data_IF_120731200501
#
_entry.id   IF_120731200501
#
_cell.length_a   1.000
_cell.length_b   1.000
_cell.length_c   1.000
_cell.angle_alpha   90.00
_cell.angle_beta   90.00
_cell.angle_gamma   90.00
#
_symmetry.space_group_name_H-M   'P 1'
#
loop_
_entity.id
_entity.type
_entity.pdbx_description
1 polymer ?
#
# COMPACT_ATOMS: atom_id res chain seq x y z
N UNK A 1 0.38 36.81 18.77
CA UNK A 1 0.22 35.71 18.13
C UNK A 1 -0.23 35.87 16.37
N UNK A 2 0.62 35.74 15.90
CA UNK A 2 0.83 36.09 14.55
C UNK A 2 -0.08 34.44 13.67
N UNK A 3 -1.17 34.87 13.41
CA UNK A 3 -1.80 33.84 12.46
C UNK A 3 -1.00 33.42 11.14
N UNK A 4 -0.72 32.10 11.27
CA UNK A 4 -0.18 31.62 10.22
C UNK A 4 -1.48 31.34 9.43
N UNK A 5 -1.24 32.25 8.13
CA UNK A 5 -2.32 32.19 7.06
C UNK A 5 -1.36 30.98 5.93
N UNK A 6 -2.31 29.96 6.47
CA UNK A 6 -1.78 28.74 5.59
C UNK A 6 -1.73 28.99 4.50
N UNK A 7 -0.86 28.46 3.65
CA UNK A 7 -0.41 28.97 2.34
C UNK A 7 -2.02 28.24 0.87
N UNK A 8 -2.66 29.21 0.84
CA UNK A 8 -3.80 28.62 -0.18
C UNK A 8 -3.37 27.70 -0.78
N UNK A 9 -3.12 26.39 -1.51
CA UNK A 9 -2.63 25.66 -2.32
C UNK A 9 -4.09 25.09 -3.72
N UNK A 10 -3.98 26.36 -4.75
CA UNK A 10 -5.21 25.66 -5.35
C UNK A 10 -4.27 24.69 -6.31
N UNK A 11 -4.91 23.76 -6.93
CA UNK A 11 -4.08 22.18 -7.93
C UNK A 11 -4.50 23.20 -9.23
N UNK A 12 -3.45 22.25 -10.07
CA UNK A 12 -3.79 22.92 -11.65
C UNK A 12 -4.57 22.24 -12.11
N UNK A 13 -4.68 20.96 -11.97
CA UNK A 13 -5.70 19.90 -12.38
C UNK A 13 -6.65 19.88 -11.29
N UNK A 14 -7.97 19.86 -11.42
CA UNK A 14 -8.94 19.48 -10.67
C UNK A 14 -10.06 19.19 -11.40
N UNK A 15 -11.47 18.26 -10.17
CA UNK A 15 -12.95 17.84 -10.70
C UNK A 15 -13.40 19.26 -10.77
N UNK A 16 -14.14 18.96 -11.91
CA UNK A 16 -15.26 20.03 -12.19
C UNK A 16 -16.36 20.71 -10.93
N UNK A 17 -16.52 21.66 -10.30
CA UNK A 17 -17.15 22.33 -9.50
C UNK A 17 -16.39 22.11 -7.79
N UNK A 18 -15.64 22.48 -8.10
CA UNK A 18 -14.90 22.07 -6.51
C UNK A 18 -13.86 23.74 -6.88
N UNK A 19 -14.24 24.66 -6.08
CA UNK A 19 -13.49 25.96 -5.85
C UNK A 19 -12.78 26.30 -4.61
N UNK A 20 -12.71 25.78 -3.96
CA UNK A 20 -12.59 25.70 -2.32
C UNK A 20 -11.01 25.47 -2.16
N UNK A 21 -10.23 25.93 -1.96
CA UNK A 21 -8.71 26.02 -1.75
C UNK A 21 -8.46 25.03 -0.83
N UNK A 22 -7.27 24.03 -1.18
CA UNK A 22 -6.78 23.11 -0.42
C UNK A 22 -6.07 23.83 0.77
N UNK A 23 -6.22 22.64 2.09
CA UNK A 23 -5.93 23.06 3.10
C UNK A 23 -4.51 22.52 3.70
N UNK A 24 -3.54 23.42 3.79
CA UNK A 24 -2.01 22.88 4.03
C UNK A 24 -2.25 22.40 5.92
N UNK A 25 -1.68 21.16 6.27
CA UNK A 25 -1.66 21.19 7.35
C UNK A 25 -0.35 19.61 7.48
N UNK A 26 -0.45 20.07 9.18
CA UNK A 26 0.64 18.80 9.09
C UNK A 26 0.66 17.43 9.56
N UNK A 27 0.95 16.25 8.26
CA UNK A 27 0.78 15.00 9.13
C UNK A 27 0.46 14.46 10.43
N UNK A 28 1.17 14.72 11.14
CA UNK A 28 1.50 14.63 12.87
C UNK A 28 0.02 15.18 13.54
N UNK A 29 -0.38 16.15 12.90
CA UNK A 29 -1.99 17.08 13.38
C UNK A 29 -2.98 16.38 12.95
N UNK A 30 -3.31 15.59 11.92
CA UNK A 30 -4.32 15.02 11.12
C UNK A 30 -4.21 13.19 11.23
N UNK A 31 -2.76 12.57 11.51
CA UNK A 31 -2.90 11.38 11.85
C UNK A 31 -2.27 10.73 12.64
N UNK A 32 -2.92 9.97 13.81
CA UNK A 32 -2.65 9.35 15.13
C UNK A 32 -1.14 7.96 14.54
N UNK A 33 0.11 8.40 15.36
CA UNK A 33 0.59 6.98 15.03
C UNK A 33 0.86 6.20 15.85
N UNK A 34 -0.10 4.58 15.57
CA UNK A 34 -0.28 3.67 16.19
C UNK A 34 0.75 3.13 16.36
N UNK A 35 0.67 1.50 17.09
CA UNK A 35 1.54 0.82 18.14
C UNK A 35 1.70 -0.59 16.98
N UNK A 36 3.13 -1.30 16.11
CA UNK A 36 2.96 -1.90 15.11
C UNK A 36 3.59 -3.21 16.14
N UNK A 37 3.44 -4.47 15.31
CA UNK A 37 3.94 -5.40 15.74
C UNK A 37 5.61 -5.74 15.85
N UNK A 38 6.33 -6.97 16.17
CA UNK A 38 7.66 -7.00 15.81
C UNK A 38 8.02 -8.41 15.27
N UNK A 39 6.78 -9.14 14.97
CA UNK A 39 6.71 -10.47 14.61
C UNK A 39 7.50 -10.35 13.17
N UNK A 40 8.34 -11.13 13.12
CA UNK A 40 9.00 -11.88 11.96
C UNK A 40 8.14 -12.65 10.85
N UNK A 41 8.70 -12.46 9.56
CA UNK A 41 8.23 -13.16 8.25
C UNK A 41 7.75 -15.05 8.36
N UNK A 42 8.63 -15.18 9.42
CA UNK A 42 9.15 -16.53 10.07
C UNK A 42 7.82 -17.15 11.31
N UNK A 43 7.06 -16.07 10.96
CA UNK A 43 6.29 -16.41 12.28
C UNK A 43 4.69 -16.01 11.86
N UNK A 44 4.51 -15.93 10.40
CA UNK A 44 3.64 -15.81 9.54
C UNK A 44 3.32 -16.63 8.41
N UNK A 45 1.94 -17.44 8.36
CA UNK A 45 1.42 -17.68 7.39
C UNK A 45 0.38 -17.53 6.55
N UNK A 46 0.73 -17.73 5.34
CA UNK A 46 -0.18 -17.72 4.10
C UNK A 46 -1.17 -18.37 4.36
N UNK A 47 -1.81 -19.33 4.88
CA UNK A 47 -2.76 -20.11 5.08
C UNK A 47 -3.72 -19.93 6.11
N UNK A 48 -2.88 -20.50 7.53
CA UNK A 48 -2.48 -20.85 8.74
C UNK A 48 -3.20 -19.02 9.76
N UNK A 49 -4.01 -19.59 10.55
CA UNK A 49 -3.96 -18.28 11.86
C UNK A 49 -5.18 -17.48 11.75
N UNK A 50 -5.24 -16.86 12.73
CA UNK A 50 -6.98 -16.00 12.90
C UNK A 50 -6.61 -14.72 12.89
N UNK A 51 -5.33 -14.01 12.81
CA UNK A 51 -5.03 -12.48 12.84
C UNK A 51 -4.11 -12.70 11.90
N UNK A 52 -4.52 -11.72 11.06
CA UNK A 52 -3.79 -10.67 9.64
C UNK A 52 -2.70 -9.90 10.14
N UNK A 53 -1.47 -10.08 9.65
CA UNK A 53 -0.08 -9.02 10.09
C UNK A 53 0.12 -8.59 8.17
N UNK A 54 0.02 -7.18 8.62
CA UNK A 54 0.63 -6.47 7.00
C UNK A 54 2.06 -5.98 7.55
N UNK A 55 2.97 -7.03 6.92
CA UNK A 55 4.53 -6.71 6.78
C UNK A 55 4.42 -5.89 6.03
N UNK A 56 6.29 -5.46 6.35
CA UNK A 56 6.22 -3.93 5.34
C UNK A 56 6.96 -4.75 3.99
N UNK A 57 7.47 -5.55 3.93
CA UNK A 57 7.76 -6.35 2.80
C UNK A 57 6.48 -6.40 1.16
N UNK A 58 5.46 -6.58 2.22
CA UNK A 58 4.12 -6.75 1.60
C UNK A 58 3.60 -5.86 0.99
N UNK A 59 3.96 -4.88 2.09
CA UNK A 59 3.86 -3.35 1.78
C UNK A 59 3.92 -2.49 0.28
N UNK A 60 5.32 -3.13 0.30
CA UNK A 60 6.40 -2.03 -0.29
C UNK A 60 6.38 -3.36 -2.24
N UNK A 61 5.99 -4.81 -1.93
CA UNK A 61 5.74 -5.41 -3.54
C UNK A 61 4.49 -6.04 -3.74
N UNK A 62 3.71 -6.10 -3.01
CA UNK A 62 2.19 -6.66 -3.22
C UNK A 62 1.35 -5.69 -3.38
N UNK A 63 0.77 -4.72 -2.45
CA UNK A 63 -0.26 -3.79 -2.00
C UNK A 63 -0.12 -2.85 -3.25
N UNK A 64 -1.14 -2.69 -3.21
CA UNK A 64 -1.48 -1.12 -3.98
C UNK A 64 -1.83 -0.59 -2.81
N UNK A 65 -2.09 1.01 -3.48
CA UNK A 65 -2.36 2.38 -2.97
C UNK A 65 -3.80 1.65 -1.47
N UNK A 66 -4.29 0.70 -1.97
CA UNK A 66 -5.71 0.29 -1.37
C UNK A 66 -5.35 -0.92 -0.95
N UNK A 67 -5.69 -1.63 -0.04
CA UNK A 67 -5.43 -2.80 0.37
C UNK A 67 -6.80 -3.59 0.75
N UNK A 68 -7.15 -3.90 -0.17
CA UNK A 68 -9.40 -4.33 0.35
C UNK A 68 -8.72 -5.98 1.06
N UNK A 69 -9.27 -6.15 2.45
CA UNK A 69 -8.47 -7.32 3.02
C UNK A 69 -9.90 -8.46 2.85
N UNK A 70 -10.69 -8.27 1.78
CA UNK A 70 -11.60 -9.45 1.38
C UNK A 70 -10.89 -9.94 0.02
N UNK A 71 -9.91 -9.00 -0.61
CA UNK A 71 -9.61 -9.65 -1.95
C UNK A 71 -8.26 -9.77 -2.16
N UNK A 72 -7.55 -9.50 -0.94
CA UNK A 72 -6.06 -9.50 -1.00
C UNK A 72 -5.45 -10.63 -0.18
N UNK A 73 -4.50 -11.82 -0.62
CA UNK A 73 -3.69 -12.77 0.51
C UNK A 73 -2.84 -11.68 1.49
N UNK A 74 -3.11 -11.51 2.74
CA UNK A 74 -2.69 -10.76 3.82
C UNK A 74 -2.22 -12.71 4.77
N UNK A 75 -1.15 -12.51 4.64
CA UNK A 75 -0.41 -13.30 5.84
C UNK A 75 -1.36 -13.16 7.65
N UNK A 76 -0.68 -14.17 8.33
CA UNK A 76 -1.31 -14.41 9.44
C UNK A 76 -0.56 -14.98 10.14
N UNK A 77 -0.95 -14.35 11.19
CA UNK A 77 0.23 -15.14 12.71
C UNK A 77 -0.61 -16.55 13.03
N UNK A 78 0.36 -17.25 12.61
CA UNK A 78 0.59 -18.79 12.82
C UNK A 78 -0.28 -19.33 14.39
N UNK A 79 0.46 -18.57 15.28
CA UNK A 79 -0.08 -19.24 17.00
C UNK A 79 -0.90 -17.57 17.07
N UNK A 80 -2.36 -18.94 17.59
CA UNK A 80 -3.27 -17.89 18.14
C UNK A 80 -3.41 -17.26 19.22
N UNK A 81 -2.14 -17.95 20.14
CA UNK A 81 -1.75 -17.65 21.83
C UNK A 81 -0.93 -16.33 21.50
N UNK A 82 -0.02 -16.28 20.46
CA UNK A 82 0.79 -14.71 20.36
C UNK A 82 0.23 -14.08 19.64
N UNK A 83 -1.32 -13.88 18.61
CA UNK A 83 -2.17 -13.39 18.60
C UNK A 83 -2.80 -12.54 19.25
N UNK A 84 -3.53 -13.35 20.06
CA UNK A 84 -4.05 -12.68 21.38
C UNK A 84 -3.41 -11.89 22.51
N UNK A 85 -1.76 -12.13 22.96
CA UNK A 85 -1.05 -11.72 23.45
C UNK A 85 -0.75 -10.35 23.24
N UNK A 86 -0.97 -10.06 21.82
CA UNK A 86 -0.58 -8.53 21.35
C UNK A 86 -0.88 -7.06 22.12
N UNK A 87 -0.07 -6.68 22.11
CA UNK A 87 -0.38 -5.33 22.59
C UNK A 87 -0.13 -4.38 21.89
N UNK A 88 0.36 -4.44 20.53
CA UNK A 88 -0.23 -3.14 19.62
C UNK A 88 -1.50 -2.93 19.17
N UNK A 89 -2.05 -2.20 18.65
CA UNK A 89 -3.07 -1.39 18.30
C UNK A 89 -3.61 -2.40 17.19
N UNK A 90 -5.04 -2.90 17.32
CA UNK A 90 -5.71 -2.99 15.91
C UNK A 90 -5.92 -2.55 14.74
N UNK A 91 -6.15 -2.36 14.07
CA UNK A 91 -5.95 -2.21 12.32
C UNK A 91 -7.63 -1.87 12.29
N UNK A 92 -8.40 -0.97 11.90
CA UNK A 92 -9.50 -0.63 10.94
C UNK A 92 -9.44 -0.10 10.07
N UNK A 93 -10.69 0.13 9.10
CA UNK A 93 -11.21 0.60 7.78
C UNK A 93 -10.62 2.31 7.95
N UNK A 94 -9.36 2.80 6.54
CA UNK A 94 -9.24 3.90 6.49
C UNK A 94 -7.86 3.61 7.75
N UNK A 95 -7.32 3.15 8.20
CA UNK A 95 -5.54 2.89 8.38
C UNK A 95 -5.17 3.21 7.36
N UNK A 96 -3.83 3.88 7.51
CA UNK A 96 -2.72 3.46 6.46
C UNK A 96 -2.15 2.80 7.16
N UNK A 97 -0.93 1.87 6.76
CA UNK A 97 0.29 1.04 6.72
C UNK A 97 0.99 1.52 5.95
N UNK A 98 2.65 2.31 6.70
CA UNK A 98 3.41 2.99 6.02
C UNK A 98 4.75 1.85 6.28
N UNK A 99 5.30 1.30 5.18
CA UNK A 99 6.39 0.61 5.30
C UNK A 99 7.94 1.96 5.44
N UNK A 100 8.32 1.47 6.67
CA UNK A 100 9.57 2.81 7.89
C UNK A 100 10.79 2.65 7.43
N UNK A 101 11.18 1.19 6.15
CA UNK A 101 12.22 0.68 5.98
C UNK A 101 12.01 0.02 4.32
N UNK A 102 12.84 0.42 3.89
CA UNK A 102 13.30 -0.71 2.24
C UNK A 102 15.02 -0.62 2.11
N UNK A 103 15.00 -1.25 1.22
CA UNK A 103 16.55 -1.08 0.50
C UNK A 103 16.92 -0.26 -0.33
N UNK A 104 15.58 0.79 -1.12
CA UNK A 104 15.85 1.36 -1.73
C UNK A 104 15.16 2.80 -1.80
N UNK A 105 14.72 4.14 -2.18
CA UNK A 105 13.87 5.12 -2.20
C UNK A 105 12.50 4.93 -2.44
N UNK A 106 12.01 3.37 -1.91
CA UNK A 106 10.63 2.84 -1.84
C UNK A 106 10.18 3.25 -0.19
N UNK A 107 11.01 3.52 0.34
CA UNK A 107 10.85 3.60 1.63
C UNK A 107 9.27 5.16 1.85
N UNK A 108 8.42 4.88 2.64
CA UNK A 108 7.44 5.92 2.83
C UNK A 108 6.61 5.53 1.79
N UNK A 109 6.64 3.70 0.75
CA UNK A 109 5.12 3.36 0.20
C UNK A 109 4.38 2.92 1.41
N UNK A 110 2.64 3.61 1.26
CA UNK A 110 2.04 3.06 2.01
C UNK A 110 0.83 2.12 1.10
N UNK A 111 -0.14 1.34 2.18
CA UNK A 111 -1.57 1.32 1.43
C UNK A 111 -2.63 1.43 2.81
N UNK A 112 -3.68 1.92 2.20
CA UNK A 112 -5.42 2.33 2.90
C UNK A 112 -5.69 0.63 3.28
N UNK A 113 -5.88 0.62 4.33
CA UNK A 113 -6.92 -0.63 4.82
C UNK A 113 -8.30 -0.38 4.53
N UNK A 114 -8.97 -1.88 4.08
CA UNK A 114 -10.41 -1.08 3.64
C UNK A 114 -10.54 -3.21 3.92
N UNK A 115 -12.14 -3.15 4.27
CA UNK A 115 -12.87 -4.03 4.41
C UNK A 115 -12.92 -5.45 4.88
N UNK A 116 -11.79 -4.85 6.91
CA UNK A 116 -11.22 -5.45 7.65
C UNK A 116 -12.28 -5.77 8.70
N UNK A 117 -13.77 -5.12 8.69
CA UNK A 117 -14.72 -5.39 9.72
C UNK A 117 -15.09 -6.72 9.98
N UNK A 118 -14.86 -7.23 11.39
CA UNK A 118 -15.00 -8.18 12.10
C UNK A 118 -13.53 -9.21 11.98
N UNK A 119 -12.69 -8.36 11.39
CA UNK A 119 -11.21 -9.46 11.43
C UNK A 119 -10.20 -8.75 12.02
N UNK A 120 -9.48 -9.37 12.67
CA UNK A 120 -8.06 -9.43 13.61
C UNK A 120 -7.15 -8.47 12.97
N UNK A 121 -6.56 -7.62 12.36
CA UNK A 121 -5.70 -6.57 11.93
C UNK A 121 -4.40 -6.55 12.49
N UNK A 122 -3.24 -6.68 11.77
CA UNK A 122 -2.38 -5.89 12.76
C UNK A 122 -1.40 -5.33 12.07
N UNK A 123 -0.40 -4.38 12.20
CA UNK A 123 0.55 -3.38 11.51
C UNK A 123 2.03 -4.28 12.28
N UNK A 124 2.54 -4.88 11.37
CA UNK A 124 3.59 -5.77 11.19
C UNK A 124 5.11 -4.97 11.39
N UNK A 125 6.04 -5.76 11.06
CA UNK A 125 7.33 -5.47 11.41
C UNK A 125 7.90 -4.66 10.37
N UNK A 126 8.31 -3.24 10.78
CA UNK A 126 8.94 -1.89 9.63
C UNK A 126 8.03 -1.60 9.54
N UNK A 127 7.16 -1.19 9.76
CA UNK A 127 5.75 -0.25 9.22
C UNK A 127 5.72 0.81 10.61
N UNK A 128 4.70 1.71 9.86
CA UNK A 128 4.12 2.71 10.78
C UNK A 128 2.45 2.87 10.09
N UNK A 129 1.93 2.06 11.07
CA UNK A 129 0.22 2.14 11.14
C UNK A 129 0.14 3.96 11.77
N UNK A 130 -0.67 4.25 10.85
CA UNK A 130 -1.67 5.73 10.73
C UNK A 130 -2.86 5.63 11.16
N UNK A 131 -3.47 6.30 11.53
CA UNK A 131 -5.05 6.23 11.98
C UNK A 131 -5.88 7.50 11.99
N UNK A 132 -6.28 8.10 10.82
CA UNK A 132 -6.87 9.39 10.89
C UNK A 132 -7.66 10.05 12.10
N UNK A 133 -7.26 10.89 12.17
CA UNK A 133 -8.09 12.10 13.73
C UNK A 133 -9.67 12.23 13.17
N UNK A 134 -9.48 12.94 11.82
CA UNK A 134 -10.73 13.40 11.11
C UNK A 134 -11.33 12.54 10.01
N UNK A 135 -12.17 13.12 9.47
CA UNK A 135 -13.21 12.74 8.48
C UNK A 135 -12.05 12.55 7.11
N UNK A 136 -12.08 11.56 6.42
CA UNK A 136 -11.19 11.13 5.22
C UNK A 136 -12.15 10.41 4.23
N UNK A 137 -11.79 10.60 3.45
CA UNK A 137 -12.94 9.86 1.92
C UNK A 137 -12.17 8.48 1.98
N UNK A 138 -12.45 7.27 1.98
CA UNK A 138 -11.64 6.16 1.66
C UNK A 138 -11.04 6.18 0.59
N UNK A 139 -10.11 5.15 0.38
CA UNK A 139 -9.10 5.01 -0.88
C UNK A 139 -7.76 6.39 -1.07
N UNK A 140 -8.57 8.04 -0.41
CA UNK A 140 -7.97 8.91 -0.77
C UNK A 140 -6.37 9.16 -0.16
N UNK A 141 -6.87 8.89 1.39
CA UNK A 141 -5.09 8.99 1.92
C UNK A 141 -3.68 7.75 1.36
N UNK A 142 -4.25 6.57 1.06
CA UNK A 142 -3.67 5.36 0.41
C UNK A 142 -2.85 6.05 -1.20
N UNK A 143 -3.87 6.79 -2.05
CA UNK A 143 -3.57 7.27 -3.06
C UNK A 143 -2.82 8.77 -2.91
N UNK A 144 -2.58 9.68 -1.92
CA UNK A 144 -2.20 10.82 -1.60
C UNK A 144 -0.76 10.86 -0.89
N UNK A 145 -0.71 9.33 -0.49
CA UNK A 145 0.90 9.63 0.31
C UNK A 145 1.57 8.54 -0.44
N UNK A 146 0.90 8.05 -1.37
CA UNK A 146 2.05 7.08 -1.92
C UNK A 146 2.28 8.19 -3.54
N UNK A 147 1.93 9.88 -3.22
CA UNK A 147 1.48 10.62 -4.67
C UNK A 147 3.12 11.00 -4.76
N UNK A 148 3.59 10.93 -6.21
CA UNK A 148 4.99 11.91 -6.36
C UNK A 148 5.29 13.05 -5.79
N UNK A 149 4.75 13.92 -5.28
CA UNK A 149 4.29 15.15 -3.99
C UNK A 149 4.78 14.96 -3.05
N UNK A 150 3.72 14.11 -2.57
CA UNK A 150 4.03 13.41 -1.17
C UNK A 150 5.15 13.03 -0.80
N UNK A 151 5.97 11.68 -1.43
CA UNK A 151 6.82 11.26 -1.37
C UNK A 151 8.14 12.09 -1.61
N UNK A 152 8.03 13.14 -2.69
CA UNK A 152 9.11 13.93 -2.68
C UNK A 152 10.09 14.77 -1.17
N UNK A 153 8.90 14.86 -0.32
CA UNK A 153 9.16 15.06 1.09
C UNK A 153 10.00 14.34 1.46
N UNK A 154 9.66 13.27 1.20
CA UNK A 154 10.38 11.93 2.31
C UNK A 154 11.87 12.07 1.81
N UNK A 155 12.33 11.77 0.51
CA UNK A 155 13.27 11.89 0.09
C UNK A 155 14.72 12.60 0.91
N UNK A 156 14.49 13.60 1.74
CA UNK A 156 15.72 14.65 2.36
C UNK A 156 15.88 14.00 3.56
N UNK A 157 14.85 13.72 3.92
CA UNK A 157 14.48 12.98 5.64
C UNK A 157 14.71 11.48 5.35
N UNK A 158 15.38 10.87 4.62
CA UNK A 158 15.90 9.39 4.42
C UNK A 158 17.02 9.21 5.09
N UNK A 159 17.39 7.79 5.88
CA UNK A 159 18.38 7.48 6.33
C UNK A 159 19.11 6.23 6.39
N UNK A 160 20.15 5.94 6.40
CA UNK A 160 20.97 5.13 5.87
C UNK A 160 21.97 4.79 4.30
N UNK A 161 22.29 3.80 3.84
CA UNK A 161 23.73 3.32 2.62
C UNK A 161 22.61 2.04 2.36
N UNK A 162 22.49 1.11 3.09
CA UNK A 162 22.15 -0.16 2.52
C UNK A 162 20.76 -0.62 2.75
N UNK A 163 20.30 -0.11 4.12
CA UNK A 163 18.66 0.02 4.13
C UNK A 163 18.63 1.34 4.93
N UNK A 164 17.56 2.23 4.03
CA UNK A 164 16.72 3.16 4.50
C UNK A 164 15.81 3.31 4.96
N UNK A 165 15.50 3.96 5.88
CA UNK A 165 14.53 4.66 6.92
C UNK A 165 13.93 5.66 6.88
N UNK A 166 13.39 5.61 7.83
CA UNK A 166 12.59 7.07 7.97
C UNK A 166 12.03 7.01 9.59
N UNK A 167 12.00 8.24 10.38
CA UNK A 167 11.16 7.73 11.47
C UNK A 167 10.38 8.53 11.56
N UNK A 168 9.54 7.89 12.88
CA UNK A 168 7.64 8.73 13.00
C UNK A 168 7.70 10.00 13.01
N UNK A 169 8.69 10.97 14.00
CA UNK A 169 9.09 12.60 14.17
C UNK A 169 9.13 13.21 12.78
N UNK A 170 10.12 12.30 12.01
CA UNK A 170 10.42 12.91 10.53
C UNK A 170 8.72 12.84 9.67
N UNK A 171 8.27 11.70 9.45
CA UNK A 171 6.93 11.54 9.01
C UNK A 171 5.72 12.25 9.18
N UNK A 172 6.07 12.78 11.07
CA UNK A 172 5.37 13.99 11.26
C UNK A 172 5.03 15.09 11.48
N UNK A 173 6.31 15.32 11.07
CA UNK A 173 6.81 17.15 10.51
C UNK A 173 6.26 16.88 9.12
N UNK A 174 6.29 16.17 8.07
CA UNK A 174 5.55 16.28 6.54
C UNK A 174 4.50 17.25 6.50
N UNK A 175 4.35 17.72 5.46
CA UNK A 175 2.88 19.03 5.23
C UNK A 175 2.07 17.55 3.98
N UNK A 176 0.90 17.76 4.50
CA UNK A 176 -0.01 17.07 3.59
C UNK A 176 -1.20 18.35 3.11
N UNK A 177 -1.74 18.42 1.65
CA UNK A 177 -2.58 19.26 1.20
C UNK A 177 -3.94 18.06 1.41
N UNK A 178 -5.00 18.88 2.10
CA UNK A 178 -6.48 18.51 2.22
C UNK A 178 -7.50 18.72 1.48
N UNK A 179 -7.76 18.75 0.59
CA UNK A 179 -9.32 19.16 -0.01
C UNK A 179 -10.46 19.00 1.09
N UNK A 180 -11.72 19.40 0.31
CA UNK A 180 -12.75 18.60 0.94
C UNK A 180 -13.39 17.49 1.16
N UNK A 181 -14.30 16.79 1.81
CA UNK A 181 -14.39 15.75 1.57
C UNK A 181 -14.75 14.68 0.81
N UNK A 182 -15.98 15.41 -0.12
CA UNK A 182 -16.80 15.26 -1.41
C UNK A 182 -15.73 15.74 -2.72
N UNK A 183 -14.37 15.95 -2.70
CA UNK A 183 -13.34 16.01 -3.87
C UNK A 183 -12.14 14.63 -3.36
N UNK A 184 -12.38 15.04 -2.06
CA UNK A 184 -11.71 13.14 -1.88
C UNK A 184 -12.20 11.92 -2.11
N UNK A 185 -13.60 11.72 -1.71
CA UNK A 185 -14.47 10.91 -2.44
C UNK A 185 -14.18 10.70 -4.15
N UNK A 186 -14.19 11.64 -5.20
CA UNK A 186 -13.89 12.08 -6.36
C UNK A 186 -12.13 11.26 -6.80
N UNK A 187 -11.53 12.06 -5.98
CA UNK A 187 -10.19 11.44 -6.04
C UNK A 187 -9.99 10.10 -5.83
N UNK A 188 -9.89 9.58 -5.26
CA UNK A 188 -10.25 8.25 -4.35
C UNK A 188 -10.76 7.23 -5.21
N UNK A 189 -12.12 7.51 -5.74
CA UNK A 189 -12.44 6.73 -7.01
C UNK A 189 -11.65 6.66 -8.04
N UNK A 190 -11.17 7.82 -8.60
CA UNK A 190 -10.77 8.08 -10.09
C UNK A 190 -9.47 7.24 -9.76
N UNK A 191 -8.93 7.08 -9.31
CA UNK A 191 -7.88 6.16 -8.81
C UNK A 191 -7.57 4.75 -9.00
N UNK A 192 -8.46 4.73 -7.90
CA UNK A 192 -9.12 3.00 -8.12
C UNK A 192 -9.31 2.58 -9.09
N UNK A 193 -10.10 3.40 -9.90
CA UNK A 193 -10.60 3.15 -11.12
C UNK A 193 -9.84 2.55 -12.24
N UNK A 194 -8.51 3.78 -12.10
CA UNK A 194 -7.20 3.76 -12.91
C UNK A 194 -6.42 2.39 -12.68
N UNK A 195 -6.38 2.09 -11.17
CA UNK A 195 -5.83 1.07 -10.85
C UNK A 195 -6.24 -0.62 -11.47
N UNK A 196 -7.65 -0.23 -10.95
CA UNK A 196 -8.56 -1.78 -11.82
C UNK A 196 -8.57 -1.79 -12.99
N UNK A 197 -8.17 -0.86 -14.02
CA UNK A 197 -7.97 -0.52 -15.78
C UNK A 197 -6.66 -1.35 -15.66
N UNK A 198 -5.61 -0.68 -15.18
CA UNK A 198 -4.35 -1.03 -15.21
C UNK A 198 -3.98 -2.86 -15.12
N UNK A 199 -5.07 -2.98 -14.27
CA UNK A 199 -4.54 -4.49 -13.29
C UNK A 199 -5.12 -5.55 -14.52
N UNK A 200 -6.11 -4.77 -15.31
CA UNK A 200 -7.12 -5.65 -16.14
C UNK A 200 -6.10 -5.68 -17.27
N UNK A 201 -5.52 -4.76 -17.46
CA UNK A 201 -4.79 -4.32 -19.06
C UNK A 201 -3.41 -5.20 -18.89
N UNK A 202 -2.84 -5.54 -17.41
CA UNK A 202 -1.93 -6.30 -17.45
C UNK A 202 -2.22 -7.89 -17.56
N UNK A 203 -3.75 -8.20 -16.96
CA UNK A 203 -4.11 -9.48 -16.83
C UNK A 203 -4.05 -10.00 -18.48
N UNK A 204 -4.52 -9.07 -19.40
CA UNK A 204 -4.96 -8.96 -20.92
C UNK A 204 -3.77 -9.39 -21.20
N UNK A 205 -2.51 -9.31 -20.73
CA UNK A 205 -1.08 -9.47 -21.73
C UNK A 205 -0.64 -11.00 -21.57
N UNK A 206 -0.37 -10.69 -20.21
CA UNK A 206 -0.24 -12.17 -19.08
C UNK A 206 -1.20 -13.58 -20.00
N UNK A 207 -2.66 -12.94 -20.56
CA UNK A 207 -3.35 -14.15 -21.14
C UNK A 207 -3.29 -14.74 -22.16
N UNK A 208 -2.57 -13.25 -23.15
CA UNK A 208 -2.39 -13.37 -24.58
C UNK A 208 -0.71 -13.82 -24.83
N UNK A 209 0.04 -13.79 -23.92
CA UNK A 209 1.01 -13.84 -23.96
C UNK A 209 1.15 -15.93 -23.62
N UNK A 210 0.57 -16.11 -22.29
CA UNK A 210 0.57 -17.72 -22.22
C UNK A 210 -0.31 -18.21 -23.46
N UNK A 211 -0.97 -17.76 -24.22
CA UNK A 211 -1.76 -18.37 -25.24
C UNK A 211 -0.98 -18.36 -26.32
N UNK A 212 -0.25 -17.45 -26.70
CA UNK A 212 0.86 -17.35 -27.42
C UNK A 212 1.93 -18.01 -27.50
N UNK A 213 2.50 -18.36 -26.29
CA UNK A 213 3.22 -19.82 -26.19
C UNK A 213 2.73 -21.06 -26.01
N UNK A 214 1.63 -21.12 -25.99
CA UNK A 214 0.86 -22.59 -26.36
C UNK A 214 0.83 -22.77 -27.31
N UNK A 215 0.36 -21.90 -28.21
CA UNK A 215 0.18 -22.08 -29.52
C UNK A 215 1.76 -22.34 -30.00
N UNK A 216 2.63 -21.57 -30.33
CA UNK A 216 4.20 -21.75 -30.65
C UNK A 216 4.57 -23.20 -30.10
N UNK A 217 4.60 -24.03 -28.65
CA UNK A 217 4.73 -24.99 -28.21
C UNK A 217 3.81 -26.11 -28.98
N UNK A 218 2.76 -25.70 -29.76
CA UNK A 218 1.72 -27.45 -30.45
C UNK A 218 2.37 -26.41 -31.62
N UNK A 219 2.78 -25.56 -31.97
CA UNK A 219 3.27 -25.77 -33.34
C UNK A 219 4.11 -26.27 -34.01
N UNK A 220 5.51 -26.09 -32.92
CA UNK A 220 6.45 -26.96 -32.63
C UNK A 220 6.52 -28.26 -32.46
N UNK A 221 5.43 -29.05 -31.73
CA UNK A 221 5.29 -30.41 -31.17
C UNK A 221 4.92 -30.84 -32.78
N UNK A 222 4.62 -30.28 -33.89
CA UNK A 222 3.84 -30.42 -35.09
C UNK A 222 4.90 -31.34 -36.03
N UNK A 223 6.39 -31.07 -35.72
CA UNK A 223 7.04 -30.84 -37.04
C UNK A 223 8.65 -31.73 -36.25
N UNK A 224 8.23 -32.28 -35.49
CA UNK A 224 9.69 -33.03 -35.06
C UNK A 224 9.37 -34.16 -33.49
N UNK A 225 8.82 -35.05 -33.88
CA UNK A 225 8.87 -36.35 -32.53
C UNK A 225 9.92 -36.78 -32.05
N UNK A 226 10.97 -35.86 -32.13
CA UNK A 226 12.47 -36.54 -32.21
C UNK A 226 12.93 -35.71 -31.15
N UNK A 227 13.12 -34.42 -30.31
CA UNK A 227 13.40 -33.27 -29.60
C UNK A 227 12.73 -33.60 -27.94
N UNK A 228 11.28 -34.10 -28.21
CA UNK A 228 10.80 -33.47 -26.37
C UNK A 228 11.56 -33.91 -25.51
N UNK A 229 12.67 -35.41 -25.38
CA UNK A 229 13.15 -35.86 -24.13
C UNK A 229 14.24 -34.88 -23.10
N UNK A 230 14.07 -34.45 -23.87
CA UNK A 230 15.70 -33.31 -23.31
C UNK A 230 14.95 -31.34 -22.19
N UNK A 231 13.83 -31.30 -22.86
CA UNK A 231 13.40 -30.17 -21.93
C UNK A 231 12.81 -29.81 -21.04
N UNK A 232 12.52 -31.40 -20.41
CA UNK A 232 11.30 -31.35 -19.15
C UNK A 232 12.77 -31.10 -17.58
N UNK A 233 13.94 -30.76 -17.85
CA UNK A 233 14.58 -30.24 -16.50
C UNK A 233 14.76 -29.10 -16.53
N UNK A 234 14.62 -27.92 -17.72
CA UNK A 234 14.76 -26.64 -17.44
C UNK A 234 13.12 -25.86 -16.73
N UNK A 235 12.56 -26.18 -16.62
CA UNK A 235 11.18 -25.80 -16.20
C UNK A 235 10.81 -26.21 -14.62
N UNK A 236 11.81 -26.96 -13.60
CA UNK A 236 11.46 -26.96 -12.81
C UNK A 236 11.95 -25.81 -11.52
#
# INVERSE_FOLDING_TARGET
MAEQHGKTLVPQIRFAGFTDPWEQRKLGDELEFLRNNTLSRAELSESEGTAFDIHYGDVLIKYGSVLNLEKAKVPRIMDSAIADRQTCDRLQDGDVIIADTAEDSAVGKCTELCNSKGKMVFSGLHTMPLRPMGEYASGYLGHYLNSSTFHSQLLPLMQGIKVISISRSAMADTTMTVPSVDEQRQIGAFFDRLDSLITLHQCKYCGVASWMLGVALVRLGSESDGAFGEMKHVLR
#
